data_IF_168542440716
#
_entry.id   IF_168542440716
#
_cell.length_a   1.000
_cell.length_b   1.000
_cell.length_c   1.000
_cell.angle_alpha   90.00
_cell.angle_beta   90.00
_cell.angle_gamma   90.00
#
_symmetry.space_group_name_H-M   'P 1'
#
loop_
_entity.id
_entity.type
_entity.pdbx_description
1 polymer ?
#
# COMPACT_ATOMS: atom_id res chain seq x y z
N UNK A 1 6.92 8.43 14.63
CA UNK A 1 6.37 9.24 14.39
C UNK A 1 5.30 8.58 12.59
N UNK A 2 3.88 9.37 12.60
CA UNK A 2 3.15 8.68 11.61
C UNK A 2 3.77 9.11 10.32
N UNK A 3 3.83 8.10 9.22
CA UNK A 3 4.35 8.13 7.87
C UNK A 3 3.53 8.20 6.89
N UNK A 4 3.70 8.44 5.68
CA UNK A 4 3.21 8.21 4.75
C UNK A 4 3.63 7.64 3.56
N UNK A 5 3.62 6.02 3.14
CA UNK A 5 4.34 5.63 2.58
C UNK A 5 3.30 5.15 1.22
N UNK A 6 4.10 4.76 0.28
CA UNK A 6 3.39 4.34 -0.70
C UNK A 6 3.92 2.82 -1.19
N UNK A 7 2.43 2.09 -0.97
CA UNK A 7 2.35 0.45 -1.03
C UNK A 7 1.50 0.44 -2.25
N UNK A 8 2.46 -0.40 -2.91
CA UNK A 8 1.44 -0.73 -4.37
C UNK A 8 0.29 -1.53 -4.37
N UNK A 9 0.60 -2.62 -3.12
CA UNK A 9 -0.48 -3.84 -3.58
C UNK A 9 -0.55 -4.63 -4.40
N UNK A 10 0.72 -4.85 -4.74
CA UNK A 10 0.93 -6.02 -6.10
C UNK A 10 1.72 -6.90 -6.05
N UNK A 11 1.53 -7.85 -6.78
CA UNK A 11 2.72 -9.78 -6.80
C UNK A 11 3.84 -8.51 -7.56
N UNK A 12 5.16 -8.71 -8.08
CA UNK A 12 6.18 -9.12 -8.75
C UNK A 12 6.15 -9.87 -9.94
N UNK A 13 5.17 -10.93 -9.94
CA UNK A 13 5.29 -11.75 -10.94
C UNK A 13 3.82 -11.20 -11.64
N UNK A 14 4.20 -11.51 -13.28
CA UNK A 14 3.05 -10.58 -14.36
C UNK A 14 1.92 -11.86 -14.51
N UNK A 15 2.12 -13.12 -13.41
CA UNK A 15 0.95 -14.17 -13.85
C UNK A 15 0.00 -13.59 -13.05
N UNK A 16 0.58 -12.57 -12.35
CA UNK A 16 -0.97 -12.21 -10.94
C UNK A 16 -1.31 -11.02 -11.71
N UNK A 17 -3.02 -11.28 -11.65
CA UNK A 17 -3.68 -9.68 -12.05
C UNK A 17 -3.64 -8.72 -10.82
N UNK A 18 -2.98 -7.79 -11.16
CA UNK A 18 -3.18 -6.60 -10.19
C UNK A 18 -4.08 -6.07 -9.40
N UNK A 19 -5.41 -5.99 -10.44
CA UNK A 19 -6.90 -5.60 -10.07
C UNK A 19 -7.28 -6.73 -9.10
N UNK A 20 -6.71 -7.58 -9.01
CA UNK A 20 -7.42 -8.81 -8.01
C UNK A 20 -6.34 -8.64 -6.88
N UNK A 21 -5.42 -8.51 -6.97
CA UNK A 21 -4.38 -8.06 -5.49
C UNK A 21 -5.48 -7.25 -4.60
N UNK A 22 -5.57 -6.25 -4.97
CA UNK A 22 -5.67 -4.98 -4.69
C UNK A 22 -7.21 -5.04 -4.17
N UNK A 23 -8.24 -5.73 -4.96
CA UNK A 23 -9.58 -5.92 -4.23
C UNK A 23 -9.51 -6.69 -3.45
N UNK A 24 -8.94 -7.54 -2.83
CA UNK A 24 -8.28 -8.60 -2.24
C UNK A 24 -8.07 -8.01 -1.04
N UNK A 25 -6.87 -6.80 -1.38
CA UNK A 25 -6.23 -6.12 -0.34
C UNK A 25 -7.32 -4.99 0.76
N UNK A 26 -8.54 -4.47 0.10
CA UNK A 26 -9.37 -3.55 -0.03
C UNK A 26 -10.65 -4.52 0.85
N UNK A 27 -10.98 -5.71 0.25
CA UNK A 27 -12.38 -6.31 0.85
C UNK A 27 -12.04 -6.79 2.44
N UNK A 28 -10.82 -7.11 2.58
CA UNK A 28 -10.20 -8.19 3.54
C UNK A 28 -9.67 -7.00 4.69
N UNK A 29 -9.32 -5.54 4.55
CA UNK A 29 -8.95 -4.36 4.97
C UNK A 29 -7.78 -4.88 5.57
N UNK A 30 -6.42 -4.80 4.49
CA UNK A 30 -5.58 -5.62 4.20
C UNK A 30 -4.48 -4.71 3.73
N UNK A 31 -3.57 -4.10 3.76
CA UNK A 31 -2.01 -3.94 2.78
C UNK A 31 -0.74 -4.84 3.15
N UNK A 32 -0.30 -4.95 2.07
CA UNK A 32 0.84 -5.67 1.81
C UNK A 32 1.63 -5.89 0.88
N UNK A 33 2.36 -7.02 0.53
CA UNK A 33 3.07 -7.16 -0.83
C UNK A 33 3.18 -8.88 -0.74
N UNK A 34 3.02 -9.54 -2.22
CA UNK A 34 3.20 -10.68 -2.45
C UNK A 34 4.84 -10.76 -2.22
N UNK A 35 5.30 -12.61 -2.56
CA UNK A 35 6.05 -13.45 -2.39
C UNK A 35 7.25 -13.71 -3.23
N UNK A 36 6.01 -14.24 -4.30
CA UNK A 36 6.87 -13.93 -5.80
C UNK A 36 8.26 -13.83 -5.87
N UNK A 37 9.57 -14.48 -5.90
CA UNK A 37 10.28 -14.15 -6.39
C UNK A 37 10.94 -15.02 -7.05
N UNK A 38 12.18 -14.50 -8.63
CA UNK A 38 12.91 -15.31 -9.52
C UNK A 38 14.43 -15.71 -9.29
N UNK A 39 14.85 -14.78 -8.71
CA UNK A 39 16.34 -14.77 -7.41
C UNK A 39 16.71 -14.59 -6.90
N UNK A 40 17.63 -15.07 -6.00
CA UNK A 40 17.75 -15.11 -4.41
C UNK A 40 17.96 -13.37 -3.81
N UNK A 41 19.01 -12.76 -4.59
CA UNK A 41 18.78 -11.28 -4.92
C UNK A 41 17.62 -10.36 -4.98
N UNK A 42 16.24 -11.27 -5.05
CA UNK A 42 15.17 -10.40 -4.97
C UNK A 42 14.61 -11.26 -3.96
N UNK A 43 15.40 -12.33 -3.54
CA UNK A 43 14.55 -12.69 -1.81
C UNK A 43 14.95 -11.71 -0.66
N UNK A 44 16.53 -11.52 -0.80
CA UNK A 44 16.91 -10.90 -0.15
C UNK A 44 16.83 -9.41 0.02
N UNK A 45 15.89 -9.00 -1.09
CA UNK A 45 15.27 -7.52 -1.21
C UNK A 45 14.34 -7.70 -0.59
N UNK A 46 13.44 -8.64 -0.88
CA UNK A 46 12.22 -8.57 -0.40
C UNK A 46 11.85 -8.82 1.27
N UNK A 47 12.53 -9.77 1.94
CA UNK A 47 12.99 -9.51 3.38
C UNK A 47 13.06 -8.59 3.81
N UNK A 48 14.34 -7.64 3.50
CA UNK A 48 14.24 -6.39 3.68
C UNK A 48 13.49 -5.16 3.47
N UNK A 49 12.58 -5.21 2.64
CA UNK A 49 11.47 -4.61 2.54
C UNK A 49 10.30 -5.19 3.72
N UNK A 50 10.17 -6.50 3.36
CA UNK A 50 9.06 -7.25 4.53
C UNK A 50 9.77 -6.59 6.07
N UNK A 51 11.08 -6.65 6.47
CA UNK A 51 11.24 -5.86 7.78
C UNK A 51 11.03 -4.75 8.28
N UNK A 52 11.07 -3.65 7.13
CA UNK A 52 11.10 -2.52 7.03
C UNK A 52 9.37 -2.09 7.01
N UNK A 53 8.89 -3.33 6.44
CA UNK A 53 7.54 -2.75 6.66
C UNK A 53 6.96 -2.85 7.93
N UNK A 54 6.89 -4.64 8.24
CA UNK A 54 6.80 -4.88 9.99
C UNK A 54 7.08 -3.49 10.77
N UNK A 55 8.17 -2.84 10.78
CA UNK A 55 8.77 -2.21 11.44
C UNK A 55 7.80 -0.26 11.35
N UNK A 56 7.27 -0.65 10.37
CA UNK A 56 5.84 0.83 9.81
C UNK A 56 5.32 1.29 11.38
N UNK A 57 5.39 2.12 11.85
CA UNK A 57 4.47 2.80 13.19
C UNK A 57 2.87 2.75 12.53
N UNK A 58 2.17 2.20 13.48
CA UNK A 58 0.64 2.01 13.45
C UNK A 58 0.11 3.51 13.42
N UNK A 59 -0.69 3.61 12.85
CA UNK A 59 -1.35 4.65 12.13
C UNK A 59 -0.73 5.33 11.16
N UNK A 60 -0.06 4.94 10.18
CA UNK A 60 0.61 5.27 9.34
C UNK A 60 -0.33 5.19 8.15
N UNK A 61 -0.32 6.47 6.94
CA UNK A 61 -0.83 6.09 6.06
C UNK A 61 -0.49 5.88 4.67
N UNK A 62 -1.38 5.03 3.83
CA UNK A 62 -0.53 3.92 2.82
C UNK A 62 -1.60 4.83 1.32
N UNK A 63 -0.39 4.83 0.57
CA UNK A 63 -1.49 5.48 -1.01
C UNK A 63 -1.34 4.16 -1.74
N UNK A 64 -1.93 3.58 -2.51
CA UNK A 64 -1.97 2.73 -3.59
C UNK A 64 -1.96 3.56 -5.05
N UNK A 65 -1.74 2.87 -6.36
CA UNK A 65 -2.37 3.54 -7.59
C UNK A 65 -2.82 1.86 -8.06
N UNK A 66 -3.78 2.31 -8.38
CA UNK A 66 -4.86 0.72 -9.06
C UNK A 66 -5.01 0.93 -11.01
N UNK A 67 -4.94 0.06 -11.77
CA UNK A 67 -4.61 0.00 -12.84
C UNK A 67 -5.11 1.13 -13.55
N UNK A 68 -6.54 1.47 -13.17
CA UNK A 68 -7.08 2.51 -14.06
C UNK A 68 -5.98 3.95 -13.67
N UNK A 69 -5.17 3.99 -12.70
CA UNK A 69 -4.88 5.41 -12.13
C UNK A 69 -5.57 6.21 -11.43
N UNK A 70 -6.66 5.56 -10.48
CA UNK A 70 -7.05 6.08 -9.42
C UNK A 70 -5.90 5.52 -7.85
N UNK A 71 -6.19 6.58 -7.38
CA UNK A 71 -5.50 6.49 -5.84
C UNK A 71 -6.63 6.12 -4.95
N UNK A 72 -6.09 5.10 -4.12
CA UNK A 72 -6.51 4.64 -3.04
C UNK A 72 -6.06 5.30 -1.66
N UNK A 73 -6.42 5.42 -0.48
CA UNK A 73 -5.88 5.93 0.90
C UNK A 73 -6.38 4.88 1.88
N UNK A 74 -5.28 4.54 2.57
CA UNK A 74 -5.79 3.42 3.70
C UNK A 74 -4.32 4.31 5.27
N UNK A 75 -4.96 3.42 5.62
CA UNK A 75 -4.35 3.85 7.40
C UNK A 75 -3.87 2.58 7.79
N UNK A 76 -3.08 1.89 8.25
CA UNK A 76 -2.38 0.92 8.88
C UNK A 76 -2.65 0.87 10.53
N UNK A 77 -3.31 -0.12 10.72
CA UNK A 77 -4.20 -0.54 12.41
C UNK A 77 -3.60 -1.77 12.64
N UNK A 78 -2.68 -2.30 12.67
CA UNK A 78 -2.02 -3.54 13.32
C UNK A 78 -1.16 -4.11 13.02
N UNK A 79 -0.73 -5.02 13.55
CA UNK A 79 0.83 -5.50 12.97
C UNK A 79 1.10 -6.57 12.27
N UNK A 80 2.64 -6.78 11.61
CA UNK A 80 2.74 -7.93 10.79
C UNK A 80 2.08 -8.59 11.24
N UNK A 81 1.58 -9.63 10.06
CA UNK A 81 1.29 -11.41 9.96
C UNK A 81 1.66 -11.57 8.41
N UNK A 82 1.99 -13.01 8.64
CA UNK A 82 1.89 -13.51 7.11
C UNK A 82 0.77 -14.67 6.90
N UNK A 83 -0.10 -13.82 6.58
CA UNK A 83 -0.80 -14.55 5.57
C UNK A 83 -1.17 -16.32 4.73
N UNK A 84 -1.10 -17.08 4.96
CA UNK A 84 -1.49 -18.20 4.65
C UNK A 84 -2.77 -19.08 4.24
N UNK A 85 -3.16 -18.55 4.11
CA UNK A 85 -4.72 -18.77 3.59
C UNK A 85 -4.60 -18.55 1.84
N UNK A 86 -5.41 -20.08 1.32
CA UNK A 86 -5.12 -20.04 -0.12
C UNK A 86 -5.58 -18.87 -1.12
N UNK A 87 -6.39 -17.95 -0.70
CA UNK A 87 -6.87 -17.12 -1.31
C UNK A 87 -5.83 -15.85 -1.82
N UNK A 88 -5.56 -15.96 -0.51
CA UNK A 88 -4.27 -14.62 -0.11
C UNK A 88 -3.03 -14.94 -1.22
N UNK A 89 -2.79 -16.29 -1.19
CA UNK A 89 -1.38 -17.31 -2.11
C UNK A 89 -1.68 -16.96 -3.36
N UNK A 90 -3.08 -16.87 -4.09
CA UNK A 90 -3.64 -16.90 -5.17
C UNK A 90 -3.36 -15.65 -5.61
N UNK A 91 -3.68 -14.50 -5.11
CA UNK A 91 -3.65 -13.04 -5.61
C UNK A 91 -1.86 -12.68 -5.36
N UNK A 92 -1.12 -13.12 -4.30
CA UNK A 92 -0.01 -13.09 -3.89
C UNK A 92 0.15 -11.97 -2.91
N UNK A 93 -0.47 -11.93 -2.22
CA UNK A 93 -0.85 -10.83 -0.92
C UNK A 93 -0.55 -11.58 0.19
N UNK A 94 0.83 -12.50 0.66
CA UNK A 94 0.60 -12.77 2.39
C UNK A 94 1.51 -11.96 2.96
N UNK A 95 2.27 -11.10 2.97
CA UNK A 95 3.10 -10.09 3.83
C UNK A 95 2.27 -9.27 4.15
N UNK A 96 1.49 -9.09 5.18
CA UNK A 96 0.51 -8.31 5.19
C UNK A 96 0.43 -7.29 6.50
N UNK A 97 -0.21 -6.40 6.67
CA UNK A 97 -0.81 -6.02 8.18
C UNK A 97 -2.35 -5.45 7.68
N UNK A 98 -3.27 -5.00 9.13
CA UNK A 98 -4.24 -4.33 9.07
C UNK A 98 -4.50 -3.14 8.56
N UNK A 99 -5.11 -3.03 7.62
CA UNK A 99 -5.37 -1.54 6.85
C UNK A 99 -6.94 -1.11 6.69
N UNK A 100 -7.22 0.20 7.19
CA UNK A 100 -8.46 0.94 7.03
C UNK A 100 -8.34 1.22 5.76
N UNK A 101 -9.01 1.25 4.67
CA UNK A 101 -9.30 1.82 3.63
C UNK A 101 -10.40 2.71 3.62
N UNK A 102 -10.02 4.03 2.97
CA UNK A 102 -11.50 4.63 2.49
C UNK A 102 -12.39 3.91 1.63
N UNK A 103 -13.36 4.08 1.20
CA UNK A 103 -14.50 3.44 0.74
C UNK A 103 -14.41 4.04 -0.82
N UNK A 104 -14.38 5.07 -1.10
CA UNK A 104 -14.05 5.39 -2.76
C UNK A 104 -12.73 5.65 -2.84
N UNK A 105 -12.15 5.73 -4.01
CA UNK A 105 -11.12 6.52 -5.00
C UNK A 105 -10.94 7.64 -5.24
N UNK A 106 -9.65 8.59 -4.83
CA UNK A 106 -9.39 9.48 -5.63
C UNK A 106 -9.02 9.56 -6.89
N UNK A 107 -8.92 10.55 -7.28
CA UNK A 107 -8.83 11.37 -8.78
C UNK A 107 -7.53 12.29 -8.59
N UNK A 108 -6.79 12.10 -9.40
CA UNK A 108 -5.07 12.51 -9.20
C UNK A 108 -5.36 13.95 -8.43
N UNK A 109 -6.02 15.04 -9.27
CA UNK A 109 -6.19 16.40 -8.90
C UNK A 109 -6.59 16.40 -7.25
N UNK A 110 -6.63 15.67 -6.72
CA UNK A 110 -7.39 15.33 -5.35
C UNK A 110 -6.42 14.59 -4.06
N UNK A 111 -5.13 14.13 -4.97
CA UNK A 111 -4.34 13.75 -4.11
C UNK A 111 -2.74 13.98 -4.29
N UNK A 112 -2.04 14.10 -2.70
CA UNK A 112 -0.87 15.09 -2.87
C UNK A 112 -0.01 15.09 -3.90
N UNK A 113 0.65 16.35 -4.19
CA UNK A 113 1.38 16.27 -5.06
C UNK A 113 2.56 15.65 -5.09
N UNK A 114 2.93 15.85 -3.83
CA UNK A 114 4.04 14.55 -3.10
C UNK A 114 3.78 13.20 -3.82
N UNK A 115 2.54 12.63 -3.71
CA UNK A 115 2.35 11.58 -3.78
C UNK A 115 2.39 10.81 -4.88
N UNK A 116 1.50 11.62 -5.85
CA UNK A 116 1.57 11.74 -7.25
C UNK A 116 3.00 11.85 -7.94
N UNK A 117 3.80 12.47 -7.67
CA UNK A 117 5.18 12.80 -8.37
C UNK A 117 5.90 10.85 -7.10
N UNK A 118 5.96 10.93 -6.33
CA UNK A 118 5.85 9.28 -5.92
C UNK A 118 5.43 8.32 -6.77
N UNK A 119 4.16 8.26 -7.19
CA UNK A 119 3.85 6.94 -8.27
C UNK A 119 4.47 7.18 -9.61
N UNK A 120 4.85 8.79 -10.29
CA UNK A 120 5.09 8.98 -11.42
C UNK A 120 6.41 8.57 -11.72
N UNK A 121 7.54 8.95 -11.02
CA UNK A 121 8.72 8.40 -10.65
C UNK A 121 9.35 6.74 -10.99
N UNK A 122 8.45 5.79 -11.28
CA UNK A 122 8.15 4.57 -11.00
C UNK A 122 9.05 4.33 -9.73
N UNK A 123 9.78 3.40 -10.08
CA UNK A 123 10.70 2.67 -9.07
C UNK A 123 10.23 2.11 -8.09
N UNK A 124 11.01 1.79 -6.52
CA UNK A 124 10.73 0.44 -5.77
C UNK A 124 9.56 0.73 -4.88
N UNK A 125 9.23 -0.66 -4.76
CA UNK A 125 7.79 -0.90 -3.75
C UNK A 125 8.49 -0.64 -2.38
N UNK A 126 7.37 -0.22 -1.70
CA UNK A 126 7.34 0.05 -0.66
C UNK A 126 8.00 1.70 -0.11
N UNK A 127 7.94 2.68 -0.30
CA UNK A 127 8.51 3.55 0.11
C UNK A 127 7.88 4.77 1.04
N UNK A 128 8.55 5.21 1.99
CA UNK A 128 8.31 6.72 2.82
C UNK A 128 8.50 7.92 1.64
N UNK A 129 7.30 8.69 1.48
CA UNK A 129 7.16 9.60 1.17
C UNK A 129 7.21 11.28 1.65
N UNK A 130 8.56 11.47 1.55
CA UNK A 130 9.42 12.47 2.08
C UNK A 130 9.13 14.44 1.63
N UNK A 131 7.84 14.96 2.48
CA UNK A 131 7.38 16.35 1.57
C UNK A 131 7.46 16.98 3.04
N UNK A 132 7.29 17.84 3.03
CA UNK A 132 7.23 18.26 4.62
C UNK A 132 5.43 18.41 5.00
N UNK A 133 4.69 18.90 3.40
CA UNK A 133 3.40 18.97 3.86
C UNK A 133 2.64 17.24 3.42
N UNK A 134 3.02 16.52 3.24
CA UNK A 134 2.40 15.39 2.48
C UNK A 134 1.56 14.34 4.10
N UNK A 135 1.71 14.67 5.06
CA UNK A 135 1.39 14.27 6.16
C UNK A 135 0.11 14.67 6.50
N UNK A 136 0.10 16.42 6.41
CA UNK A 136 -0.71 16.91 6.53
C UNK A 136 -1.78 17.42 5.68
N UNK A 137 -1.37 17.38 4.52
CA UNK A 137 -2.22 17.00 3.23
C UNK A 137 -3.23 15.65 3.81
N UNK A 138 -2.22 14.59 3.70
CA UNK A 138 -3.18 13.61 3.77
C UNK A 138 -4.13 12.99 4.50
N UNK A 139 -3.87 13.46 5.52
CA UNK A 139 -4.43 13.80 7.29
C UNK A 139 -5.87 14.72 6.85
N UNK A 140 -5.87 15.51 5.98
CA UNK A 140 -7.14 16.44 5.60
C UNK A 140 -8.35 15.55 4.76
N UNK A 141 -7.74 15.08 3.86
CA UNK A 141 -8.19 14.09 2.94
C UNK A 141 -8.85 12.93 3.50
N UNK A 142 -8.11 12.13 4.92
CA UNK A 142 -8.59 11.25 5.36
C UNK A 142 -10.19 11.67 6.43
N UNK A 143 -9.83 12.86 7.00
CA UNK A 143 -10.52 13.69 8.02
C UNK A 143 -12.19 13.71 7.28
N UNK A 144 -11.81 14.71 6.29
CA UNK A 144 -12.80 15.09 5.07
C UNK A 144 -13.75 13.52 4.47
N UNK A 145 -12.82 12.28 4.23
CA UNK A 145 -13.80 11.05 3.68
C UNK A 145 -14.38 11.03 4.83
N UNK A 146 -14.21 10.72 6.16
CA UNK A 146 -14.88 10.08 7.14
C UNK A 146 -16.17 10.88 7.81
N UNK A 147 -15.58 12.70 7.93
CA UNK A 147 -16.98 13.36 7.96
C UNK A 147 -18.50 13.38 7.27
N UNK A 148 -18.06 13.15 5.90
CA UNK A 148 -18.98 13.01 5.10
C UNK A 148 -19.96 11.47 4.75
N UNK A 149 -19.71 11.03 6.33
CA UNK A 149 -20.47 9.41 6.42
C UNK A 149 -21.26 9.66 7.67
#
# INVERSE_FOLDING_TARGET
MVGVYRAPLRSRSDDVDPRATLEHARRKGLCGFGQRVRTPAERDRLERRVGRFAEVPDFSFVWTRDPDGLYWLGRIVGPYFYDDDDRAAAVDLVHVRRCDWLPEPLLEPEVPAAVVAAYGRGGRNFQQTHHPSVSQETQRIWDASRSDR
#
